data_IF_164355027987
#
_entry.id   IF_164355027987
#
_cell.length_a   1.000
_cell.length_b   1.000
_cell.length_c   1.000
_cell.angle_alpha   90.00
_cell.angle_beta   90.00
_cell.angle_gamma   90.00
#
_symmetry.space_group_name_H-M   'P 1'
#
loop_
_entity.id
_entity.type
_entity.pdbx_description
1 polymer ?
#
# COMPACT_ATOMS: atom_id res chain seq x y z
N UNK A 1 -14.66 -0.39 16.30
CA UNK A 1 -14.57 1.08 16.35
C UNK A 1 -14.61 2.15 15.96
N UNK A 2 -13.81 2.28 15.13
CA UNK A 2 -13.35 3.21 14.15
C UNK A 2 -13.68 2.71 12.95
N UNK A 3 -14.55 1.91 12.37
CA UNK A 3 -15.33 2.07 11.64
C UNK A 3 -17.05 2.53 11.53
N UNK A 4 -17.64 2.09 12.88
CA UNK A 4 -18.60 2.76 13.29
C UNK A 4 -19.03 4.42 13.59
N UNK A 5 -17.14 4.91 14.18
CA UNK A 5 -16.98 5.91 14.01
C UNK A 5 -17.31 6.99 12.54
N UNK A 6 -16.37 6.43 11.69
CA UNK A 6 -16.19 6.94 10.60
C UNK A 6 -18.08 7.11 9.43
N UNK A 7 -18.52 6.07 9.75
CA UNK A 7 -19.95 5.65 9.62
C UNK A 7 -20.66 6.68 9.92
N UNK A 8 -20.81 7.41 11.71
CA UNK A 8 -21.58 7.71 11.76
C UNK A 8 -21.43 8.84 11.39
N UNK A 9 -19.56 9.77 10.93
CA UNK A 9 -19.47 10.79 10.96
C UNK A 9 -20.19 11.51 9.46
N UNK A 10 -20.27 10.38 8.16
CA UNK A 10 -20.38 10.23 7.07
C UNK A 10 -21.96 10.25 6.63
N UNK A 11 -22.45 9.63 8.14
CA UNK A 11 -24.03 10.26 7.67
C UNK A 11 -24.68 10.88 8.33
N UNK A 12 -23.43 12.02 9.61
CA UNK A 12 -24.46 13.19 9.88
C UNK A 12 -23.58 14.35 9.69
N UNK A 13 -22.77 13.84 8.40
CA UNK A 13 -21.73 15.73 8.62
C UNK A 13 -21.79 15.76 7.05
N UNK A 14 -21.56 16.82 5.93
CA UNK A 14 -21.34 16.52 4.73
C UNK A 14 -19.96 16.78 4.00
N UNK A 15 -18.97 17.48 4.99
CA UNK A 15 -17.83 17.70 4.45
C UNK A 15 -16.79 17.05 5.88
N UNK A 16 -16.73 15.36 5.59
CA UNK A 16 -15.65 14.59 6.59
C UNK A 16 -14.43 14.48 5.77
N UNK A 17 -13.21 14.85 6.48
CA UNK A 17 -12.04 14.87 6.17
C UNK A 17 -11.25 13.75 6.83
N UNK A 18 -10.94 12.62 6.53
CA UNK A 18 -10.42 11.31 7.09
C UNK A 18 -8.46 11.66 6.99
N UNK A 19 -7.81 11.70 7.99
CA UNK A 19 -6.52 11.93 8.16
C UNK A 19 -5.78 10.87 8.68
N UNK A 20 -5.36 9.82 8.08
CA UNK A 20 -4.21 8.69 8.04
C UNK A 20 -3.35 9.50 8.95
N UNK A 21 -3.07 9.30 10.28
CA UNK A 21 -1.71 9.04 10.90
C UNK A 21 -0.54 7.45 10.97
N UNK A 22 -0.34 7.14 10.22
CA UNK A 22 -0.03 5.62 9.86
C UNK A 22 1.44 5.64 9.27
N UNK A 23 2.23 4.94 9.27
CA UNK A 23 3.37 4.60 8.35
C UNK A 23 2.86 3.45 7.53
N UNK A 24 2.00 2.69 7.49
CA UNK A 24 1.57 1.27 6.93
C UNK A 24 0.16 1.22 6.02
N UNK A 25 0.41 0.45 5.23
CA UNK A 25 -0.80 0.39 4.50
C UNK A 25 -1.76 -0.40 5.38
N UNK A 26 -2.96 -0.21 5.27
CA UNK A 26 -4.02 -0.16 6.16
C UNK A 26 -5.15 -0.75 5.41
N UNK A 27 -6.56 -1.84 5.46
CA UNK A 27 -7.27 -2.19 4.91
C UNK A 27 -8.22 -0.57 5.11
N UNK A 28 -9.02 -0.07 4.50
CA UNK A 28 -9.83 1.55 4.54
C UNK A 28 -11.41 0.97 4.85
N UNK A 29 -11.54 0.02 4.34
CA UNK A 29 -12.50 -0.84 4.20
C UNK A 29 -13.60 0.31 3.11
N UNK A 30 -14.77 0.66 3.48
CA UNK A 30 -15.94 1.07 2.13
C UNK A 30 -16.02 2.93 2.15
N UNK A 31 -14.51 3.36 2.56
CA UNK A 31 -14.70 5.06 2.86
C UNK A 31 -14.97 5.17 1.85
N UNK A 32 -14.78 4.70 0.60
CA UNK A 32 -14.92 5.48 -0.95
C UNK A 32 -16.36 5.45 -1.32
N UNK A 33 -17.18 4.38 -0.74
CA UNK A 33 -18.55 4.61 -0.65
C UNK A 33 -20.00 4.97 0.36
N UNK A 34 -18.89 5.51 1.65
CA UNK A 34 -19.51 5.92 2.48
C UNK A 34 -19.85 7.81 2.26
N UNK A 35 -20.67 8.04 2.27
CA UNK A 35 -21.65 9.73 2.09
C UNK A 35 -21.03 10.34 2.95
N UNK A 36 -20.11 11.48 2.75
CA UNK A 36 -20.00 13.09 3.55
C UNK A 36 -18.70 12.65 3.80
N UNK A 37 -18.25 11.41 3.47
CA UNK A 37 -15.92 11.89 3.27
C UNK A 37 -15.91 11.74 2.25
N UNK A 38 -15.45 13.35 2.08
CA UNK A 38 -15.27 13.91 0.89
C UNK A 38 -13.61 13.84 0.42
N UNK A 39 -12.67 13.83 1.71
CA UNK A 39 -11.17 13.49 1.48
C UNK A 39 -10.89 12.34 2.37
N UNK A 40 -9.70 12.06 1.56
CA UNK A 40 -8.35 11.29 2.70
C UNK A 40 -6.99 11.14 2.47
N UNK A 41 -6.90 12.01 3.75
CA UNK A 41 -5.03 12.13 3.47
C UNK A 41 -4.26 11.69 4.68
N UNK A 42 -3.24 10.89 3.89
CA UNK A 42 -2.30 10.50 4.50
C UNK A 42 -1.35 10.75 4.62
N UNK A 43 -1.24 11.21 6.31
CA UNK A 43 0.01 12.42 6.76
C UNK A 43 1.30 11.74 7.28
N UNK A 44 1.10 9.73 6.79
CA UNK A 44 2.29 9.27 7.66
C UNK A 44 2.86 8.99 8.58
N UNK A 45 3.88 9.47 8.62
CA UNK A 45 4.29 9.17 10.77
C UNK A 45 4.99 10.72 10.54
N UNK A 46 4.04 11.80 10.74
CA UNK A 46 4.73 12.75 11.16
C UNK A 46 5.41 13.50 11.99
N UNK A 47 6.07 12.74 13.40
CA UNK A 47 6.75 13.41 14.13
C UNK A 47 6.51 14.29 14.61
N UNK A 48 7.10 15.40 15.63
CA UNK A 48 7.23 16.21 16.26
C UNK A 48 6.59 17.36 15.74
N UNK A 49 6.86 17.96 14.54
CA UNK A 49 6.64 19.02 14.01
C UNK A 49 5.80 18.91 12.52
N UNK A 50 5.69 17.80 12.09
CA UNK A 50 4.94 17.84 10.65
C UNK A 50 3.51 17.69 11.04
N UNK A 51 2.86 18.34 11.78
CA UNK A 51 1.49 18.23 11.92
C UNK A 51 1.24 19.98 11.77
N UNK A 52 2.09 20.84 11.89
CA UNK A 52 2.34 22.05 11.28
C UNK A 52 1.75 22.77 9.90
N UNK A 53 2.07 21.49 8.75
CA UNK A 53 2.13 21.63 7.16
C UNK A 53 0.67 20.80 6.86
N UNK A 54 -0.25 20.56 8.01
CA UNK A 54 -1.83 20.24 7.65
C UNK A 54 -1.91 21.21 7.68
N UNK A 55 -2.89 22.16 8.30
CA UNK A 55 -3.29 23.36 7.96
C UNK A 55 -3.84 23.69 6.91
N UNK A 56 -2.47 24.22 6.40
CA UNK A 56 -1.30 24.86 5.12
C UNK A 56 -1.72 23.92 3.79
N UNK A 57 -1.66 22.39 4.47
CA UNK A 57 -2.62 21.71 3.37
C UNK A 57 -4.14 21.56 2.68
N UNK A 58 -4.78 21.58 4.03
CA UNK A 58 -6.02 21.83 4.03
C UNK A 58 -6.65 22.99 3.68
N UNK A 59 -6.15 23.74 3.77
CA UNK A 59 -6.60 25.85 3.38
C UNK A 59 -5.91 26.08 1.59
N UNK A 60 -5.45 24.65 1.54
CA UNK A 60 -5.04 24.86 -0.20
C UNK A 60 -3.64 25.84 -0.22
N UNK A 61 -3.06 26.38 0.57
CA UNK A 61 -1.87 26.99 0.64
C UNK A 61 -0.62 26.96 0.27
N UNK A 62 -0.36 25.22 0.58
CA UNK A 62 0.34 23.51 -0.11
C UNK A 62 -0.76 23.20 -0.99
N UNK A 63 0.05 22.72 -2.11
CA UNK A 63 -0.62 21.60 -3.07
C UNK A 63 0.11 20.43 -2.72
N UNK A 64 -0.99 19.11 -2.33
CA UNK A 64 -0.20 18.02 -2.33
C UNK A 64 0.49 17.27 -3.56
N UNK A 65 1.31 16.71 -3.30
CA UNK A 65 2.04 15.79 -4.52
C UNK A 65 2.39 14.20 -4.61
N UNK A 66 2.11 13.89 -2.60
CA UNK A 66 2.59 12.77 -2.37
C UNK A 66 1.81 11.68 -3.13
N UNK A 67 2.52 10.57 -3.72
CA UNK A 67 1.68 9.21 -4.36
C UNK A 67 2.19 8.06 -3.22
N UNK A 68 1.23 7.20 -3.28
CA UNK A 68 1.13 5.86 -2.77
C UNK A 68 2.62 5.61 -3.07
N UNK A 69 3.65 4.47 -2.13
CA UNK A 69 4.43 3.62 -2.12
C UNK A 69 4.07 2.39 -2.30
N UNK A 70 2.91 2.18 -2.16
CA UNK A 70 2.41 0.60 -2.08
C UNK A 70 0.87 0.55 -2.66
N UNK A 71 0.52 -0.73 -3.14
CA UNK A 71 -0.28 -0.98 -3.48
C UNK A 71 -1.19 -1.52 -1.87
N UNK A 72 -2.78 -0.16 -1.94
CA UNK A 72 -3.90 -0.70 -1.29
C UNK A 72 -4.78 -1.36 -1.13
N UNK A 73 -4.64 -2.16 -0.71
CA UNK A 73 -6.01 -3.64 -1.00
C UNK A 73 -7.17 -2.91 -0.08
N UNK A 74 -8.21 -3.98 -0.54
CA UNK A 74 -9.25 -3.86 0.08
C UNK A 74 -9.43 -4.84 1.36
N UNK A 75 -9.07 -6.11 0.88
CA UNK A 75 -8.34 -7.50 1.92
C UNK A 75 -6.95 -7.71 2.23
N UNK A 76 -6.82 -7.65 2.64
CA UNK A 76 -4.95 -7.71 2.66
C UNK A 76 -4.62 -9.46 2.66
N UNK A 77 -5.64 -10.31 2.62
CA UNK A 77 -5.86 -11.52 2.14
C UNK A 77 -5.41 -11.88 0.79
N UNK A 78 -5.63 -10.84 0.24
CA UNK A 78 -5.15 -10.88 -1.99
C UNK A 78 -4.06 -10.43 -1.84
N UNK A 79 -3.20 -9.89 -0.89
CA UNK A 79 -1.18 -10.20 -0.95
C UNK A 79 -0.84 -11.31 -0.83
N UNK A 80 0.20 -11.30 -1.98
CA UNK A 80 0.92 -12.80 -1.77
C UNK A 80 1.22 -13.33 -1.13
N UNK A 81 1.43 -12.44 0.26
CA UNK A 81 2.69 -12.69 1.22
C UNK A 81 1.78 -13.29 2.62
N UNK A 82 0.23 -13.20 2.18
CA UNK A 82 -0.55 -13.13 3.67
C UNK A 82 -0.71 -14.77 4.05
N UNK A 83 -0.56 -15.62 3.14
CA UNK A 83 -0.82 -17.28 3.95
C UNK A 83 0.82 -16.95 4.26
N UNK A 84 2.09 -16.13 4.29
CA UNK A 84 2.83 -16.53 5.01
C UNK A 84 3.38 -15.60 6.36
N UNK A 85 2.34 -14.79 6.45
CA UNK A 85 2.38 -13.52 7.24
C UNK A 85 2.21 -13.69 8.77
N UNK A 86 1.77 -14.88 8.76
CA UNK A 86 1.24 -15.52 10.78
C UNK A 86 0.14 -14.69 11.12
N UNK A 87 -0.61 -13.93 10.15
CA UNK A 87 -1.91 -13.90 11.19
C UNK A 87 -3.05 -14.67 11.31
N UNK A 88 -3.56 -14.21 12.71
CA UNK A 88 -4.92 -15.00 12.98
C UNK A 88 -4.55 -16.72 13.21
N UNK A 89 -2.95 -17.08 13.33
CA UNK A 89 -3.29 -18.69 13.14
C UNK A 89 -3.12 -19.53 12.05
N UNK A 90 -3.16 -18.67 10.76
CA UNK A 90 -2.96 -18.93 9.21
C UNK A 90 -1.56 -18.36 9.00
N UNK A 91 -0.84 -19.40 9.19
CA UNK A 91 0.63 -19.31 8.26
C UNK A 91 1.89 -18.60 10.10
N UNK A 92 0.72 -19.01 11.01
CA UNK A 92 1.98 -19.78 12.05
C UNK A 92 2.97 -20.28 11.01
N UNK A 93 4.32 -20.08 11.28
CA UNK A 93 5.58 -20.80 10.29
C UNK A 93 5.78 -22.29 11.06
N UNK A 94 4.68 -23.35 10.60
CA UNK A 94 4.70 -24.63 10.81
C UNK A 94 5.97 -25.03 10.41
N UNK A 95 7.07 -24.40 10.03
CA UNK A 95 8.70 -24.87 9.76
C UNK A 95 9.84 -24.13 10.61
N UNK A 96 8.97 -23.34 11.79
CA UNK A 96 10.64 -22.89 12.60
C UNK A 96 11.13 -23.71 13.39
N UNK A 97 10.11 -24.93 13.79
CA UNK A 97 10.39 -26.14 14.20
C UNK A 97 11.74 -26.71 13.94
N UNK A 98 12.95 -26.81 14.43
CA UNK A 98 14.12 -27.69 13.65
C UNK A 98 14.49 -27.11 12.83
N UNK A 99 14.93 -26.05 12.33
CA UNK A 99 15.56 -25.38 11.14
C UNK A 99 16.69 -24.75 12.03
N UNK A 100 16.62 -24.26 13.19
CA UNK A 100 17.71 -23.85 14.54
C UNK A 100 17.87 -24.97 15.63
N UNK A 101 19.04 -25.24 15.36
CA UNK A 101 19.38 -26.17 16.70
C UNK A 101 19.12 -25.43 18.06
N UNK A 102 17.86 -26.16 18.58
CA UNK A 102 17.95 -25.76 19.86
C UNK A 102 18.95 -25.88 20.51
N UNK A 103 19.83 -24.99 21.13
CA UNK A 103 20.86 -24.87 22.00
C UNK A 103 20.88 -24.41 23.67
N UNK A 104 18.96 -24.34 23.62
CA UNK A 104 18.31 -23.49 25.04
C UNK A 104 19.32 -22.39 25.39
N UNK A 105 19.71 -21.68 24.12
CA UNK A 105 20.61 -20.20 24.72
C UNK A 105 19.49 -19.15 24.32
N UNK A 106 19.10 -18.17 25.31
CA UNK A 106 18.85 -17.07 25.20
C UNK A 106 19.08 -16.66 23.87
N UNK A 107 17.78 -15.98 23.12
CA UNK A 107 18.41 -14.42 22.56
C UNK A 107 18.37 -13.56 23.36
N UNK A 108 19.78 -13.18 23.30
CA UNK A 108 20.15 -11.63 24.04
C UNK A 108 19.76 -10.09 24.15
N UNK A 109 18.74 -10.66 23.09
CA UNK A 109 17.97 -9.19 23.18
C UNK A 109 16.31 -9.13 23.81
N UNK A 110 15.73 -10.47 23.79
CA UNK A 110 14.29 -10.21 24.42
C UNK A 110 14.00 -11.12 24.99
N UNK A 111 14.51 -10.88 26.49
CA UNK A 111 13.74 -10.93 27.91
C UNK A 111 14.34 -12.45 28.11
N UNK A 112 13.73 -13.11 29.45
CA UNK A 112 14.88 -13.99 29.71
C UNK A 112 13.90 -15.51 29.27
N UNK A 113 13.27 -15.27 28.83
CA UNK A 113 12.07 -16.53 28.55
C UNK A 113 12.34 -17.30 27.20
N UNK A 114 13.09 -16.33 25.99
CA UNK A 114 13.03 -16.24 24.44
C UNK A 114 14.16 -17.58 24.61
N UNK A 115 13.25 -18.59 23.60
CA UNK A 115 13.54 -19.76 23.23
C UNK A 115 14.14 -19.68 21.51
N UNK A 116 15.21 -20.54 20.78
CA UNK A 116 14.81 -20.90 19.61
C UNK A 116 13.72 -21.54 18.85
N UNK A 117 13.07 -22.53 19.64
CA UNK A 117 12.06 -23.11 19.38
C UNK A 117 11.00 -22.08 19.00
N UNK A 118 10.78 -21.13 20.34
CA UNK A 118 9.71 -20.09 19.15
C UNK A 118 10.32 -18.83 18.04
N UNK A 119 11.31 -19.05 17.29
CA UNK A 119 11.55 -18.17 16.07
C UNK A 119 10.36 -18.74 15.41
N UNK A 120 9.66 -17.85 14.95
CA UNK A 120 9.38 -18.36 13.65
C UNK A 120 10.00 -17.55 12.67
N UNK A 121 10.03 -18.51 11.46
CA UNK A 121 10.58 -18.02 9.88
C UNK A 121 9.63 -17.70 8.84
N UNK A 122 9.69 -16.70 7.90
CA UNK A 122 9.23 -16.59 6.90
C UNK A 122 9.34 -17.19 5.55
N UNK A 123 9.33 -17.93 4.78
CA UNK A 123 9.50 -18.16 3.57
C UNK A 123 8.87 -17.39 2.76
N UNK A 124 10.04 -16.67 2.15
CA UNK A 124 9.38 -15.77 1.15
C UNK A 124 9.09 -16.69 -0.12
N UNK A 125 7.93 -17.25 -0.32
CA UNK A 125 7.51 -17.79 -1.30
C UNK A 125 7.02 -17.56 -3.00
N UNK A 126 6.68 -16.19 -2.38
CA UNK A 126 6.26 -15.22 -3.04
C UNK A 126 6.89 -14.40 -4.44
N UNK A 127 8.79 -14.60 -3.89
CA UNK A 127 9.89 -13.92 -4.50
C UNK A 127 9.84 -12.00 -4.65
N UNK A 128 9.56 -12.41 -5.98
CA UNK A 128 9.64 -10.32 -6.84
C UNK A 128 8.39 -10.41 -6.50
N UNK A 129 7.38 -11.12 -6.26
CA UNK A 129 6.18 -10.65 -6.41
C UNK A 129 4.98 -10.47 -5.17
N UNK A 130 5.54 -8.95 -4.83
CA UNK A 130 5.09 -8.64 -3.34
C UNK A 130 4.44 -6.86 -4.00
N UNK A 131 3.70 -6.06 -3.04
CA UNK A 131 3.14 -5.34 -3.51
C UNK A 131 2.39 -5.21 -4.86
N UNK A 132 2.97 -3.16 -5.69
CA UNK A 132 2.16 -3.53 -6.91
C UNK A 132 2.96 -4.69 -7.95
N UNK A 133 4.12 -5.10 -7.52
CA UNK A 133 4.33 -6.24 -8.96
C UNK A 133 3.58 -7.64 -8.49
N UNK A 134 3.12 -7.92 -7.37
CA UNK A 134 1.84 -8.89 -7.43
C UNK A 134 0.89 -8.70 -8.44
N UNK A 135 0.10 -7.54 -7.40
CA UNK A 135 -1.31 -6.58 -8.09
C UNK A 135 -0.94 -6.58 -9.67
N UNK A 136 -0.82 -6.20 -9.89
CA UNK A 136 -0.47 -5.39 -11.68
C UNK A 136 0.24 -6.96 -12.42
N UNK A 137 1.14 -7.98 -11.94
CA UNK A 137 1.34 -8.92 -12.59
C UNK A 137 0.05 -9.87 -12.55
N UNK A 138 -0.98 -10.09 -12.02
CA UNK A 138 -2.05 -10.80 -11.58
C UNK A 138 -3.14 -10.39 -12.25
N UNK A 139 -3.39 -9.20 -12.38
CA UNK A 139 -3.84 -8.47 -13.04
C UNK A 139 -3.98 -8.81 -14.95
N UNK A 140 -2.67 -8.85 -15.19
CA UNK A 140 -2.14 -9.09 -16.43
C UNK A 140 -2.47 -10.44 -16.50
N UNK A 141 -2.51 -11.18 -15.84
CA UNK A 141 -2.73 -12.80 -16.02
C UNK A 141 -4.03 -12.91 -15.93
N UNK A 142 -5.56 -11.87 -15.98
CA UNK A 142 -6.30 -12.25 -15.71
C UNK A 142 -7.33 -13.09 -14.41
N UNK A 143 -5.95 -12.93 -13.52
CA UNK A 143 -6.31 -13.91 -12.32
C UNK A 143 -7.29 -12.96 -10.87
N UNK A 144 -7.69 -11.94 -11.17
CA UNK A 144 -8.67 -10.90 -10.27
C UNK A 144 -9.98 -11.29 -11.27
N UNK A 145 -9.94 -11.40 -12.48
CA UNK A 145 -11.15 -11.81 -13.13
C UNK A 145 -12.25 -12.49 -12.45
N UNK A 146 -12.18 -12.81 -11.72
CA UNK A 146 -12.93 -14.00 -10.81
C UNK A 146 -13.76 -13.43 -9.33
N UNK A 147 -13.15 -11.98 -8.78
CA UNK A 147 -13.55 -11.06 -8.18
C UNK A 147 -14.71 -10.42 -8.33
N UNK A 148 -15.43 -10.26 -7.44
CA UNK A 148 -16.64 -9.31 -7.46
C UNK A 148 -17.12 -8.63 -6.83
N UNK A 149 -17.12 -7.23 -6.09
CA UNK A 149 -17.91 -6.77 -4.81
C UNK A 149 -18.55 -5.40 -5.39
N UNK A 150 -18.89 -4.21 -4.32
CA UNK A 150 -19.51 -3.27 -4.49
C UNK A 150 -18.56 -2.39 -4.97
N UNK A 151 -17.51 -2.40 -4.59
CA UNK A 151 -16.33 -1.52 -5.99
C UNK A 151 -16.23 -1.92 -6.79
N UNK A 152 -16.59 -2.90 -7.60
CA UNK A 152 -16.65 -3.49 -9.30
C UNK A 152 -15.65 -4.82 -9.37
N UNK A 153 -15.51 -5.05 -10.40
CA UNK A 153 -15.04 -6.72 -11.19
C UNK A 153 -13.60 -6.37 -11.53
N UNK A 154 -12.69 -7.77 -10.81
CA UNK A 154 -11.79 -7.75 -11.78
C UNK A 154 -10.46 -6.78 -10.50
N UNK A 155 -9.57 -6.32 -11.04
CA UNK A 155 -8.70 -5.10 -10.51
C UNK A 155 -9.25 -4.56 -9.36
N UNK A 156 -10.75 -3.88 -9.88
CA UNK A 156 -10.82 -2.91 -8.97
C UNK A 156 -11.55 -3.45 -8.03
N UNK A 157 -12.01 -4.46 -7.79
CA UNK A 157 -12.53 -4.88 -6.34
C UNK A 157 -11.60 -5.37 -5.53
N UNK A 158 -10.30 -5.69 -6.19
CA UNK A 158 -9.43 -5.89 -4.83
C UNK A 158 -8.44 -4.57 -4.45
N UNK A 159 -8.06 -3.86 -5.80
CA UNK A 159 -7.06 -2.72 -5.40
C UNK A 159 -7.92 -1.52 -5.13
N UNK A 160 -7.65 -0.61 -3.85
CA UNK A 160 -8.60 0.47 -3.28
C UNK A 160 -7.35 1.70 -4.02
N UNK A 161 -6.49 1.73 -3.65
CA UNK A 161 -5.63 2.53 -4.32
C UNK A 161 -4.24 1.94 -4.86
N UNK A 162 -4.03 1.86 -6.22
CA UNK A 162 -3.23 1.01 -7.10
C UNK A 162 -1.82 1.88 -6.59
N UNK A 163 -0.21 1.45 -6.43
CA UNK A 163 0.88 2.12 -6.45
C UNK A 163 1.03 3.37 -7.37
N UNK A 164 1.70 4.50 -6.39
CA UNK A 164 1.78 5.54 -7.63
C UNK A 164 -0.04 6.53 -7.55
N UNK A 165 -0.67 6.05 -7.07
CA UNK A 165 -1.50 6.83 -7.17
C UNK A 165 -1.61 7.81 -5.59
N UNK A 166 -2.37 9.22 -6.24
CA UNK A 166 -2.53 10.62 -5.61
C UNK A 166 -3.10 11.43 -5.94
N UNK A 167 -3.87 11.90 -5.39
CA UNK A 167 -4.69 13.11 -6.23
C UNK A 167 -3.81 14.79 -5.71
N UNK A 168 -3.79 15.91 -6.21
CA UNK A 168 -3.41 17.11 -6.46
C UNK A 168 -4.66 18.37 -6.61
N UNK A 169 -4.32 19.41 -6.23
CA UNK A 169 -5.00 20.24 -6.06
C UNK A 169 -4.94 21.26 -7.67
N UNK A 170 -3.84 20.52 -8.45
CA UNK A 170 -3.50 20.71 -9.95
C UNK A 170 -3.63 19.09 -10.75
N UNK A 171 -3.76 19.24 -11.59
CA UNK A 171 -3.62 18.70 -13.21
C UNK A 171 -2.21 18.63 -13.61
N UNK A 172 -1.87 17.50 -14.35
CA UNK A 172 -0.83 17.58 -15.13
C UNK A 172 -0.72 16.64 -16.15
N UNK A 173 -0.61 17.09 -17.65
CA UNK A 173 -0.40 16.44 -18.37
C UNK A 173 1.18 15.49 -18.72
N UNK A 174 1.09 15.13 -19.58
CA UNK A 174 2.42 13.56 -19.51
C UNK A 174 2.33 13.62 -20.81
N UNK A 175 4.32 13.75 -21.43
CA UNK A 175 4.30 13.56 -23.03
C UNK A 175 5.36 12.86 -22.76
N UNK A 176 5.51 11.41 -23.55
CA UNK A 176 6.85 11.28 -23.72
C UNK A 176 6.97 11.69 -24.52
N UNK A 177 8.33 12.38 -24.29
CA UNK A 177 8.83 13.17 -25.94
C UNK A 177 10.11 12.01 -26.85
N UNK A 178 10.63 11.01 -25.85
CA UNK A 178 11.52 10.41 -26.71
C UNK A 178 11.45 8.92 -25.53
N UNK A 179 11.64 8.17 -25.79
CA UNK A 179 11.56 6.45 -25.50
C UNK A 179 12.07 5.65 -26.85
N UNK A 180 12.93 4.66 -26.23
CA UNK A 180 13.52 3.20 -26.35
C UNK A 180 12.43 2.80 -27.54
N UNK A 181 12.80 2.31 -28.63
CA UNK A 181 12.20 1.78 -29.75
C UNK A 181 11.74 0.48 -29.00
N UNK A 182 10.46 -0.10 -29.57
CA UNK A 182 10.29 -2.18 -28.67
C UNK A 182 11.36 -2.81 -28.94
N UNK A 183 12.73 -2.54 -30.30
CA UNK A 183 13.30 -3.70 -30.29
C UNK A 183 14.97 -2.74 -29.94
N UNK A 184 15.15 -1.70 -29.24
CA UNK A 184 16.37 -0.60 -29.06
C UNK A 184 16.93 -1.55 -28.15
N UNK A 185 18.45 -1.99 -28.25
CA UNK A 185 19.16 -2.34 -27.98
C UNK A 185 19.73 -1.89 -26.68
N UNK A 186 19.54 -2.07 -25.20
CA UNK A 186 20.68 -1.41 -23.90
C UNK A 186 21.41 -2.19 -23.77
N UNK A 187 22.52 -2.40 -23.98
CA UNK A 187 23.59 -2.88 -23.37
C UNK A 187 23.61 -2.27 -21.82
N UNK A 188 24.47 -3.84 -21.15
CA UNK A 188 24.61 -3.87 -19.78
C UNK A 188 25.35 -2.36 -19.12
N UNK A 189 25.74 -2.14 -19.55
CA UNK A 189 26.75 -0.75 -19.18
C UNK A 189 25.70 0.73 -19.49
N UNK A 190 25.25 0.46 -20.66
CA UNK A 190 24.80 1.77 -21.17
C UNK A 190 23.34 1.96 -20.34
N UNK A 191 23.14 3.69 -20.81
CA UNK A 191 22.16 4.26 -20.41
C UNK A 191 21.54 4.68 -21.20
N UNK A 192 20.03 4.89 -21.23
CA UNK A 192 19.44 5.46 -21.82
C UNK A 192 18.42 6.75 -21.64
N UNK A 193 18.06 7.85 -21.80
CA UNK A 193 17.73 9.18 -21.93
C UNK A 193 15.96 9.32 -21.96
N UNK A 194 15.44 9.19 -21.18
CA UNK A 194 13.90 9.47 -21.60
C UNK A 194 13.63 11.00 -21.40
N UNK A 195 12.89 11.50 -22.37
CA UNK A 195 12.66 13.12 -21.82
C UNK A 195 11.25 12.83 -22.10
N UNK A 196 10.68 13.45 -21.32
CA UNK A 196 9.37 13.79 -20.89
C UNK A 196 9.05 15.17 -21.00
N UNK A 197 7.71 15.05 -21.41
CA UNK A 197 7.53 17.15 -21.38
C UNK A 197 6.41 16.78 -20.17
N UNK A 198 6.20 17.50 -19.50
CA UNK A 198 4.82 17.84 -17.79
C UNK A 198 4.62 19.18 -18.00
N UNK A 199 3.29 19.30 -18.08
CA UNK A 199 2.73 20.80 -18.39
C UNK A 199 1.44 20.94 -17.27
N UNK A 200 1.85 21.39 -16.53
CA UNK A 200 0.53 21.96 -15.54
C UNK A 200 -0.77 22.31 -16.37
N UNK A 201 -1.88 21.55 -16.13
CA UNK A 201 -2.88 22.17 -16.78
C UNK A 201 -4.43 22.44 -15.84
N UNK A 202 -4.21 22.57 -14.53
CA UNK A 202 -4.97 22.79 -13.56
C UNK A 202 -5.11 24.15 -12.90
#
# INVERSE_FOLDING_TARGET
EEEGLLRYLGENYKNVILLLNTGNVMTLGAIDLMPGIGACVMAGMTGQYSAEALPDLLWGKITPSGRTADTWAYNFRTAASYANAGADGVGSYENGEGLYPFDGTKSGNVGESFKYDQVSYVDYAEGIYVGYKWYETADAQDYWDKYYNLHGRGYQAVVQYPFGYGLSYTTFDWKVVNAPGKREKITADGSYKITVEVTNTG
#
